data_IF_567162362545
#
_entry.id   IF_567162362545
#
_cell.length_a   1.000
_cell.length_b   1.000
_cell.length_c   1.000
_cell.angle_alpha   90.00
_cell.angle_beta   90.00
_cell.angle_gamma   90.00
#
_symmetry.space_group_name_H-M   'P 1'
#
loop_
_entity.id
_entity.type
_entity.pdbx_description
1 polymer ?
#
# COMPACT_ATOMS: atom_id res chain seq x y z
N UNK A 1 -18.71 2.34 8.04
CA UNK A 1 -18.22 2.81 6.48
C UNK A 1 -18.05 1.96 5.96
N UNK A 2 -18.20 1.86 4.56
CA UNK A 2 -18.24 1.00 3.55
C UNK A 2 -16.98 1.33 2.77
N UNK A 3 -15.69 0.82 2.73
CA UNK A 3 -14.74 0.73 1.99
C UNK A 3 -14.76 -0.03 0.45
N UNK A 4 -14.93 0.77 -0.11
CA UNK A 4 -14.83 0.07 -2.05
C UNK A 4 -13.78 0.73 -2.97
N UNK A 5 -13.57 0.10 -3.85
CA UNK A 5 -12.67 0.63 -4.61
C UNK A 5 -11.15 0.61 -4.14
N UNK A 6 -10.45 1.38 -5.29
CA UNK A 6 -8.99 1.46 -5.38
C UNK A 6 -8.15 2.16 -4.11
N UNK A 7 -7.48 2.13 -3.58
CA UNK A 7 -6.72 2.74 -2.71
C UNK A 7 -4.87 2.70 -3.06
N UNK A 8 -4.78 3.48 -4.01
CA UNK A 8 -3.01 3.65 -4.31
C UNK A 8 -2.36 4.11 -3.33
N UNK A 9 -1.31 3.30 -3.56
CA UNK A 9 -0.50 3.39 -1.61
C UNK A 9 0.80 4.20 -2.98
N UNK A 10 0.95 5.56 -2.42
CA UNK A 10 1.68 6.65 -3.28
C UNK A 10 3.13 6.66 -2.98
N UNK A 11 4.47 6.60 -3.75
CA UNK A 11 5.56 7.32 -3.42
C UNK A 11 5.76 8.52 -2.70
N UNK A 12 7.14 8.42 -2.31
CA UNK A 12 7.93 10.09 -1.91
C UNK A 12 8.90 10.13 -2.85
N UNK A 13 8.66 10.94 -3.33
CA UNK A 13 10.09 11.71 -4.56
C UNK A 13 11.33 11.91 -3.49
N UNK A 14 12.29 11.85 -3.90
CA UNK A 14 13.54 12.49 -3.64
C UNK A 14 14.04 13.13 -4.46
N UNK A 15 14.98 14.43 -3.83
CA UNK A 15 15.47 15.14 -4.92
C UNK A 15 16.86 14.45 -5.09
N UNK A 16 18.01 15.02 -5.49
CA UNK A 16 19.76 14.53 -5.75
C UNK A 16 20.33 14.87 -4.72
N UNK A 17 19.90 15.24 -3.27
CA UNK A 17 20.24 15.76 -2.28
C UNK A 17 19.83 14.67 -1.23
N UNK A 18 18.83 13.82 -1.67
CA UNK A 18 18.02 12.98 -0.89
C UNK A 18 16.84 13.48 -0.20
N UNK A 19 16.23 15.11 0.25
CA UNK A 19 15.66 15.25 0.16
C UNK A 19 14.35 15.22 -0.38
N UNK A 20 12.68 15.19 0.65
CA UNK A 20 11.71 15.22 -0.35
C UNK A 20 11.44 16.11 -1.03
N UNK A 21 10.79 15.74 -2.37
CA UNK A 21 10.81 16.90 -3.12
C UNK A 21 9.28 17.12 -3.48
N UNK A 22 8.68 18.05 -2.45
CA UNK A 22 7.43 17.95 -2.27
C UNK A 22 6.87 18.57 -3.50
N UNK A 23 6.80 19.33 -3.97
CA UNK A 23 6.43 19.66 -5.82
C UNK A 23 6.22 18.59 -6.25
N UNK A 24 7.12 17.62 -6.50
CA UNK A 24 6.81 16.18 -7.68
C UNK A 24 5.97 15.41 -7.23
N UNK A 25 5.93 15.15 -5.12
CA UNK A 25 4.54 14.43 -4.34
C UNK A 25 3.45 15.24 -4.71
N UNK A 26 3.63 16.85 -4.80
CA UNK A 26 2.20 17.07 -4.94
C UNK A 26 1.57 16.78 -6.17
N UNK A 27 2.51 16.71 -7.00
CA UNK A 27 2.29 16.87 -8.83
C UNK A 27 1.71 15.45 -8.55
N UNK A 28 2.64 14.09 -8.00
CA UNK A 28 1.94 12.35 -7.84
C UNK A 28 0.66 12.51 -7.34
N UNK A 29 0.24 13.00 -6.06
CA UNK A 29 -0.81 12.89 -5.40
C UNK A 29 -1.74 13.34 -6.60
N UNK A 30 -1.91 14.84 -7.09
CA UNK A 30 -2.82 15.28 -8.32
C UNK A 30 -2.77 14.50 -9.34
N UNK A 31 -1.80 13.73 -9.52
CA UNK A 31 -2.41 12.71 -10.76
C UNK A 31 -2.69 11.17 -10.92
N UNK A 32 -2.33 10.95 -9.05
CA UNK A 32 -3.00 9.66 -9.33
C UNK A 32 -4.37 9.75 -8.49
N UNK A 33 -4.58 11.00 -8.15
CA UNK A 33 -5.78 11.77 -7.81
C UNK A 33 -6.92 11.64 -8.44
N UNK A 34 -6.76 12.01 -9.78
CA UNK A 34 -7.78 12.57 -10.70
C UNK A 34 -8.31 10.93 -11.77
N UNK A 35 -7.97 9.40 -10.97
CA UNK A 35 -8.37 8.17 -11.56
C UNK A 35 -9.51 8.31 -10.67
N UNK A 36 -10.44 7.99 -11.96
CA UNK A 36 -11.98 7.58 -10.97
C UNK A 36 -12.00 6.16 -10.27
N UNK A 37 -12.92 6.09 -9.92
CA UNK A 37 -13.14 4.56 -8.75
C UNK A 37 -12.22 4.54 -7.86
N UNK A 38 -11.07 5.36 -7.30
CA UNK A 38 -10.77 5.35 -6.09
C UNK A 38 -11.35 5.76 -4.77
N UNK A 39 -11.30 4.93 -3.60
CA UNK A 39 -11.98 5.22 -2.27
C UNK A 39 -11.15 6.88 -1.45
N UNK A 40 -9.21 6.21 -1.75
CA UNK A 40 -8.60 7.05 -1.23
C UNK A 40 -6.95 6.91 -1.18
N UNK A 41 -6.01 7.55 -1.07
CA UNK A 41 -4.69 7.47 -1.23
C UNK A 41 -4.19 7.31 -0.07
N UNK A 42 -2.91 6.29 -0.05
CA UNK A 42 -1.99 5.93 1.31
C UNK A 42 -0.63 6.99 0.79
N UNK A 43 -0.16 7.42 1.84
CA UNK A 43 1.09 7.95 2.06
C UNK A 43 2.05 7.53 3.04
N UNK A 44 2.96 7.32 3.14
CA UNK A 44 3.89 6.96 4.03
C UNK A 44 3.53 5.24 4.11
N UNK A 45 3.13 4.32 3.60
CA UNK A 45 3.24 2.79 3.25
C UNK A 45 4.51 2.93 3.06
N UNK A 46 4.55 1.27 2.97
CA UNK A 46 6.21 0.53 2.25
C UNK A 46 6.45 1.17 1.10
N UNK A 47 5.43 1.42 0.17
CA UNK A 47 5.78 1.97 -1.42
C UNK A 47 6.23 3.69 -1.20
N UNK A 48 6.03 4.09 0.21
CA UNK A 48 6.37 5.61 -0.03
C UNK A 48 7.53 5.81 1.35
N UNK A 49 8.26 4.74 1.26
CA UNK A 49 9.85 4.55 1.91
C UNK A 49 9.60 5.19 3.43
N UNK A 50 8.81 4.52 4.21
CA UNK A 50 8.60 4.89 5.43
C UNK A 50 9.33 5.25 6.86
N UNK A 51 9.89 3.79 6.27
CA UNK A 51 11.25 3.69 7.49
C UNK A 51 12.47 4.60 7.25
N UNK A 52 12.59 5.41 5.78
CA UNK A 52 13.67 5.90 5.63
C UNK A 52 13.32 7.41 5.90
N UNK A 53 12.20 7.72 6.26
CA UNK A 53 11.70 9.16 6.68
C UNK A 53 11.44 9.15 8.03
N UNK A 54 12.12 10.53 8.67
CA UNK A 54 11.85 10.73 10.15
C UNK A 54 10.76 11.27 10.09
N UNK A 55 10.20 11.64 12.08
CA UNK A 55 8.66 11.58 12.18
C UNK A 55 8.22 13.61 11.25
N UNK A 56 9.23 14.32 10.78
CA UNK A 56 8.92 15.77 10.81
C UNK A 56 8.61 15.53 8.99
N UNK A 57 8.84 14.69 8.45
CA UNK A 57 9.24 14.32 7.44
C UNK A 57 8.09 13.46 7.13
N UNK A 58 7.57 12.33 7.42
CA UNK A 58 6.42 11.86 7.82
C UNK A 58 5.03 12.60 8.06
N UNK A 59 5.23 13.81 8.84
CA UNK A 59 4.22 14.98 8.88
C UNK A 59 3.90 15.66 7.70
N UNK A 60 5.01 15.83 7.27
CA UNK A 60 4.93 16.66 5.84
C UNK A 60 4.47 16.18 4.77
N UNK A 61 4.71 15.19 4.44
CA UNK A 61 4.17 14.71 3.23
C UNK A 61 2.89 14.05 3.50
N UNK A 62 2.17 14.26 4.82
CA UNK A 62 0.54 13.87 4.68
C UNK A 62 -0.32 15.42 4.30
N UNK A 63 1.19 16.53 5.20
CA UNK A 63 0.40 17.35 4.43
C UNK A 63 0.09 17.58 3.28
N UNK A 64 1.32 17.65 2.81
CA UNK A 64 1.45 17.72 1.01
C UNK A 64 0.67 16.80 0.52
N UNK A 65 0.31 16.07 0.70
CA UNK A 65 -0.76 14.85 0.05
C UNK A 65 -2.26 15.87 0.45
N UNK A 66 -2.47 15.48 1.51
CA UNK A 66 -3.81 17.21 2.46
C UNK A 66 -4.04 17.93 0.88
N UNK A 67 -3.13 18.67 0.81
CA UNK A 67 -3.07 19.87 0.07
C UNK A 67 -3.09 19.51 -1.12
N UNK A 68 -2.62 18.68 -1.76
CA UNK A 68 -2.54 18.17 -3.37
C UNK A 68 -4.05 17.33 -3.87
N UNK A 69 -4.19 16.54 -2.58
CA UNK A 69 -5.57 15.49 -2.91
C UNK A 69 -7.01 16.17 -3.79
N UNK A 70 -7.79 15.69 -4.46
CA UNK A 70 -8.88 16.04 -5.04
C UNK A 70 -9.57 15.83 -3.79
N UNK A 71 -10.95 16.61 -4.03
CA UNK A 71 -11.78 16.62 -3.03
C UNK A 71 -12.21 15.54 -2.88
N UNK A 72 -13.03 14.70 -1.75
CA UNK A 72 -13.71 13.56 -2.09
C UNK A 72 -13.43 11.96 -1.19
N UNK A 73 -11.82 11.85 -1.91
CA UNK A 73 -10.74 11.01 -1.57
C UNK A 73 -10.57 11.11 -0.05
N UNK A 74 -10.61 9.93 0.54
CA UNK A 74 -9.80 9.94 1.79
C UNK A 74 -8.26 9.77 1.54
N UNK A 75 -7.91 10.55 2.91
CA UNK A 75 -6.13 10.37 3.20
C UNK A 75 -5.83 9.41 3.97
N UNK A 76 -4.91 7.87 3.23
CA UNK A 76 -4.68 7.30 4.56
C UNK A 76 -3.17 7.53 4.45
N UNK A 77 -3.00 7.52 5.99
CA UNK A 77 -1.52 7.89 6.28
C UNK A 77 -1.01 6.41 7.20
N UNK A 78 0.02 6.21 6.43
CA UNK A 78 1.28 5.33 7.32
C UNK A 78 1.72 4.86 8.45
N UNK A 79 1.85 5.01 9.57
CA UNK A 79 2.28 4.76 11.10
C UNK A 79 3.11 3.69 10.85
N UNK A 80 4.22 3.68 11.38
CA UNK A 80 5.50 2.98 11.97
C UNK A 80 5.87 3.13 13.02
N UNK A 81 6.17 2.41 14.29
CA UNK A 81 7.14 2.79 15.51
C UNK A 81 7.42 1.62 16.20
N UNK A 82 8.31 1.11 16.69
CA UNK A 82 8.46 -0.30 17.50
C UNK A 82 8.28 -0.07 18.76
N UNK A 83 7.62 1.09 19.37
CA UNK A 83 6.66 1.09 20.92
C UNK A 83 5.16 1.48 20.26
N UNK A 84 4.26 1.20 21.53
CA UNK A 84 2.91 1.47 21.29
C UNK A 84 3.02 3.14 21.28
N UNK A 85 3.52 4.17 22.54
CA UNK A 85 3.95 5.05 22.62
C UNK A 85 4.23 6.00 21.01
N UNK A 86 5.16 5.50 20.82
CA UNK A 86 5.47 5.87 18.94
C UNK A 86 4.54 5.70 18.43
N UNK A 87 3.90 4.46 17.88
CA UNK A 87 2.60 4.15 17.48
C UNK A 87 1.17 5.61 17.75
N UNK A 88 1.36 6.20 19.14
CA UNK A 88 0.51 6.86 19.26
C UNK A 88 0.64 8.18 19.18
N UNK A 89 1.73 8.78 19.36
CA UNK A 89 2.48 10.03 18.95
C UNK A 89 2.33 9.95 17.34
N UNK A 90 2.98 8.65 16.37
CA UNK A 90 2.73 8.96 15.22
C UNK A 90 0.99 9.11 14.42
N UNK A 91 0.15 8.40 15.23
CA UNK A 91 -1.26 8.73 14.70
C UNK A 91 -1.80 9.82 15.22
N UNK A 92 -1.35 10.49 16.41
CA UNK A 92 -1.65 12.06 16.45
C UNK A 92 -1.03 13.07 15.37
N UNK A 93 -0.02 12.88 14.80
CA UNK A 93 1.10 13.81 14.22
C UNK A 93 0.21 13.57 12.72
N UNK A 94 -0.46 11.97 12.34
CA UNK A 94 -0.89 12.01 11.32
C UNK A 94 -2.61 12.76 11.00
N UNK A 95 -2.92 12.31 12.33
CA UNK A 95 -4.69 13.39 12.63
C UNK A 95 -4.12 14.56 12.12
N UNK A 96 -3.48 15.29 12.49
CA UNK A 96 -3.29 16.83 13.00
C UNK A 96 -2.67 17.00 11.30
N UNK A 97 -1.68 16.05 11.14
CA UNK A 97 -1.47 16.69 9.40
C UNK A 97 -2.52 16.74 8.60
N UNK A 98 -3.80 15.96 8.70
CA UNK A 98 -4.96 15.78 8.10
C UNK A 98 -5.12 14.77 7.18
N UNK A 99 -4.84 13.52 8.09
CA UNK A 99 -5.30 12.06 7.26
C UNK A 99 -6.67 11.87 7.93
N UNK A 100 -7.27 11.14 7.45
CA UNK A 100 -8.61 10.55 7.51
C UNK A 100 -8.52 9.26 8.18
N UNK A 101 -7.63 8.69 8.24
CA UNK A 101 -7.52 6.90 8.22
C UNK A 101 -5.37 6.30 8.31
N UNK A 102 -5.97 5.84 9.27
CA UNK A 102 -4.73 5.02 9.59
C UNK A 102 -4.04 3.63 8.86
N UNK A 103 -2.84 3.47 8.29
CA UNK A 103 -2.41 2.40 7.67
C UNK A 103 -1.56 2.14 8.92
N UNK A 104 -1.64 0.65 10.31
CA UNK A 104 -1.10 0.51 10.85
C UNK A 104 0.38 -0.75 10.18
N UNK A 105 1.13 0.16 10.68
CA UNK A 105 2.46 -1.09 9.78
C UNK A 105 2.40 -2.10 10.95
N UNK A 106 2.82 -3.28 11.40
CA UNK A 106 3.27 -4.02 12.40
C UNK A 106 4.48 -3.80 13.29
N UNK A 107 3.80 -3.16 14.56
CA UNK A 107 5.02 -3.07 15.65
C UNK A 107 6.04 -3.83 15.55
N UNK A 108 5.65 -5.17 14.87
CA UNK A 108 6.32 -6.64 15.44
C UNK A 108 7.40 -6.61 14.62
N UNK A 109 7.51 -5.96 13.65
CA UNK A 109 8.66 -6.21 12.29
C UNK A 109 10.44 -6.04 13.15
N UNK A 110 10.09 -5.98 14.47
CA UNK A 110 12.05 -6.02 14.90
C UNK A 110 11.16 -7.23 15.48
N UNK A 111 12.79 -8.44 15.26
CA UNK A 111 13.45 -9.28 15.61
C UNK A 111 12.92 -10.20 16.70
N UNK A 112 13.26 -9.43 17.80
CA UNK A 112 12.91 -9.77 18.85
C UNK A 112 11.33 -9.70 19.56
N UNK A 113 10.52 -9.11 18.51
CA UNK A 113 9.37 -8.70 18.92
C UNK A 113 8.14 -9.72 17.93
N UNK A 114 8.75 -10.30 17.31
CA UNK A 114 8.13 -10.79 16.00
C UNK A 114 7.02 -12.01 16.53
N UNK A 115 7.52 -12.63 17.63
CA UNK A 115 6.70 -13.84 18.37
C UNK A 115 5.21 -13.24 18.93
N UNK A 116 5.57 -12.07 19.09
CA UNK A 116 4.28 -11.21 19.46
C UNK A 116 3.37 -11.15 18.79
N UNK A 117 3.37 -10.93 17.62
CA UNK A 117 2.28 -10.94 16.54
C UNK A 117 1.51 -12.57 16.65
N UNK A 118 1.66 -13.36 17.31
CA UNK A 118 0.83 -14.38 17.30
C UNK A 118 -0.03 -14.22 18.49
N UNK A 119 0.40 -13.42 19.54
CA UNK A 119 -0.32 -13.55 20.90
C UNK A 119 -1.02 -12.19 21.08
N UNK A 120 -2.78 -13.05 21.32
CA UNK A 120 -3.27 -12.17 20.86
C UNK A 120 -3.92 -10.59 21.98
N UNK A 121 -3.28 -11.02 23.05
CA UNK A 121 -2.98 -9.44 23.41
C UNK A 121 -2.18 -8.54 23.49
N UNK A 122 -0.79 -8.85 22.86
CA UNK A 122 -0.44 -8.05 22.90
C UNK A 122 -0.80 -7.68 21.29
N UNK A 123 -1.28 -8.01 20.83
CA UNK A 123 -1.46 -7.68 19.81
C UNK A 123 -2.89 -6.77 19.50
N UNK A 124 -3.38 -7.44 20.66
CA UNK A 124 -4.99 -5.97 21.01
C UNK A 124 -4.22 -5.13 21.98
N UNK A 125 -3.91 -4.97 23.14
CA UNK A 125 -3.12 -3.71 23.41
C UNK A 125 -2.36 -2.66 22.57
N UNK A 126 -1.95 -2.84 21.35
CA UNK A 126 -1.10 -1.96 20.37
C UNK A 126 -2.45 -0.91 19.32
N UNK A 127 -3.88 -1.94 19.57
CA UNK A 127 -4.69 -1.21 18.77
C UNK A 127 -5.50 -0.78 19.64
N UNK A 128 -5.88 -1.26 20.58
CA UNK A 128 -6.95 -0.66 22.14
C UNK A 128 -6.46 0.64 22.26
N UNK A 129 -4.80 1.27 22.51
CA UNK A 129 -3.88 2.24 22.69
C UNK A 129 -4.64 3.33 21.30
N UNK A 130 -4.25 3.07 19.99
CA UNK A 130 -4.27 3.36 19.05
C UNK A 130 -6.44 4.22 19.10
N UNK A 131 -6.73 2.72 19.25
CA UNK A 131 -8.38 2.58 19.05
C UNK A 131 -8.87 4.38 19.95
N UNK A 132 -8.09 4.38 21.37
CA UNK A 132 -8.66 4.99 22.53
C UNK A 132 -8.31 6.12 22.01
N UNK A 133 -6.83 6.24 21.86
CA UNK A 133 -6.17 8.04 22.33
C UNK A 133 -5.84 8.62 20.74
N UNK A 134 -5.80 7.91 19.59
CA UNK A 134 -6.19 8.59 18.32
C UNK A 134 -7.45 8.68 17.59
N UNK A 135 -8.02 7.61 17.86
CA UNK A 135 -10.08 7.88 17.59
C UNK A 135 -10.09 7.88 15.82
N UNK A 136 -9.14 7.46 14.98
CA UNK A 136 -9.13 7.32 13.98
C UNK A 136 -9.31 6.34 12.86
N UNK A 137 -10.02 5.79 12.16
CA UNK A 137 -10.73 4.72 11.44
C UNK A 137 -8.88 4.45 10.98
N UNK A 138 -9.09 2.49 11.41
CA UNK A 138 -7.46 2.55 11.22
C UNK A 138 -8.24 0.78 10.05
N UNK A 139 -7.02 1.02 9.18
CA UNK A 139 -6.09 0.01 8.20
C UNK A 139 -5.43 -1.06 8.95
N UNK A 140 -5.55 -2.18 9.46
CA UNK A 140 -4.60 -2.94 9.63
C UNK A 140 -3.70 -3.21 8.63
N UNK A 141 -2.20 -3.46 8.67
CA UNK A 141 -1.66 -4.16 7.50
C UNK A 141 -1.43 -5.59 7.96
N UNK A 142 -1.73 -6.85 7.27
CA UNK A 142 -1.75 -7.70 7.53
C UNK A 142 -0.18 -8.31 6.42
N UNK A 143 0.74 -8.89 6.91
CA UNK A 143 1.69 -9.17 6.28
C UNK A 143 1.85 -10.61 6.06
N UNK A 144 2.48 -11.26 5.15
CA UNK A 144 2.27 -12.23 4.69
C UNK A 144 2.89 -13.34 5.69
N UNK A 145 2.78 -14.71 5.73
CA UNK A 145 3.45 -15.24 6.55
C UNK A 145 4.65 -16.02 7.12
N UNK A 146 5.42 -15.82 5.93
CA UNK A 146 7.00 -16.01 5.65
C UNK A 146 7.68 -14.77 6.52
N UNK A 147 7.17 -13.72 6.79
CA UNK A 147 7.47 -12.43 7.23
C UNK A 147 8.23 -12.72 8.54
N UNK A 148 7.23 -13.64 9.43
CA UNK A 148 7.16 -14.05 10.94
C UNK A 148 6.44 -12.82 11.89
N UNK A 149 5.75 -11.91 11.43
CA UNK A 149 5.45 -11.00 12.01
C UNK A 149 4.10 -10.16 11.34
N UNK A 150 3.13 -11.84 10.75
CA UNK A 150 2.10 -11.83 10.50
C UNK A 150 1.56 -12.34 11.71
N UNK A 151 0.09 -11.44 11.93
CA UNK A 151 -0.51 -11.65 13.09
C UNK A 151 -1.66 -12.84 12.66
N UNK A 152 -2.07 -13.41 13.84
CA UNK A 152 -2.98 -14.85 13.92
C UNK A 152 -4.00 -14.35 13.84
N UNK A 153 -4.98 -14.68 13.28
CA UNK A 153 -6.56 -15.03 13.30
C UNK A 153 -7.18 -14.71 13.98
N UNK A 154 -7.26 -15.10 15.31
CA UNK A 154 -7.37 -14.78 16.61
C UNK A 154 -7.25 -13.49 17.24
N UNK A 155 -6.29 -13.19 16.81
CA UNK A 155 -5.57 -11.69 16.76
C UNK A 155 -6.39 -10.72 16.09
N UNK A 156 -6.58 -11.43 14.69
CA UNK A 156 -7.35 -10.50 14.01
C UNK A 156 -8.85 -10.47 14.34
N UNK A 157 -9.69 -11.50 14.55
CA UNK A 157 -10.69 -11.55 15.53
C UNK A 157 -11.00 -10.45 16.44
N UNK A 158 -10.21 -10.63 17.74
CA UNK A 158 -9.65 -9.94 18.52
C UNK A 158 -9.73 -8.17 18.28
N UNK A 159 -9.07 -7.85 17.77
CA UNK A 159 -9.35 -6.64 17.38
C UNK A 159 -9.86 -5.98 16.54
N UNK A 160 -11.42 -6.57 15.69
CA UNK A 160 -12.17 -6.23 14.64
C UNK A 160 -13.37 -5.86 15.42
N UNK A 161 -13.30 -6.08 16.72
CA UNK A 161 -13.91 -5.92 17.96
C UNK A 161 -13.77 -4.34 19.02
N UNK A 162 -12.75 -3.58 17.84
CA UNK A 162 -12.59 -2.37 17.98
C UNK A 162 -13.64 -1.17 17.00
N UNK A 163 -14.15 -0.28 17.76
CA UNK A 163 -14.35 0.52 16.99
C UNK A 163 -13.99 1.32 15.75
N UNK A 164 -12.74 1.35 15.77
CA UNK A 164 -12.01 2.43 14.35
C UNK A 164 -11.59 1.41 13.71
N UNK A 165 -10.92 0.30 13.91
CA UNK A 165 -10.76 -1.19 13.53
C UNK A 165 -11.22 -1.56 12.11
N UNK A 166 -11.65 -0.83 10.88
CA UNK A 166 -12.72 -0.65 9.54
C UNK A 166 -12.23 -1.72 8.55
N UNK A 167 -11.08 -1.99 8.46
CA UNK A 167 -10.34 -2.61 7.13
C UNK A 167 -9.01 -3.46 7.61
N UNK A 168 -8.89 -4.76 6.92
CA UNK A 168 -7.15 -5.02 7.08
C UNK A 168 -6.83 -5.22 5.44
N UNK A 169 -5.72 -4.25 5.43
CA UNK A 169 -4.71 -4.52 3.88
C UNK A 169 -4.02 -5.94 4.07
N UNK A 170 -4.63 -6.88 3.16
CA UNK A 170 -4.32 -8.18 3.37
C UNK A 170 -2.89 -8.70 2.30
N UNK A 171 -2.29 -8.81 2.67
CA UNK A 171 -0.80 -9.36 2.45
C UNK A 171 -0.59 -10.44 2.07
N UNK A 172 -1.57 -11.07 2.16
CA UNK A 172 -1.65 -12.88 2.48
C UNK A 172 -0.68 -13.95 1.49
N UNK A 173 -0.19 -13.69 0.64
CA UNK A 173 0.47 -14.17 -0.34
C UNK A 173 0.10 -14.92 -1.83
N UNK A 174 -0.83 -15.46 -1.22
CA UNK A 174 -2.01 -16.25 -1.82
C UNK A 174 -3.46 -16.48 -1.85
N UNK A 175 -3.70 -16.35 -2.87
CA UNK A 175 -5.34 -16.55 -2.74
C UNK A 175 -6.17 -17.51 -1.57
N UNK A 176 -5.95 -18.87 -1.29
CA UNK A 176 -5.72 -19.41 -0.42
C UNK A 176 -5.94 -19.14 0.81
N UNK A 177 -4.94 -17.90 1.18
CA UNK A 177 -4.87 -17.89 2.58
C UNK A 177 -5.72 -16.00 2.62
N UNK A 178 -5.76 -15.68 1.69
CA UNK A 178 -6.56 -14.81 1.59
C UNK A 178 -8.06 -15.33 1.48
N UNK A 179 -8.85 -16.39 1.14
CA UNK A 179 -10.08 -16.82 1.35
C UNK A 179 -10.03 -17.17 2.46
N UNK A 180 -9.08 -17.79 4.08
CA UNK A 180 -9.27 -18.16 4.74
C UNK A 180 -9.36 -17.15 5.60
N UNK A 181 -8.81 -16.00 5.36
CA UNK A 181 -9.36 -14.56 6.02
C UNK A 181 -10.37 -13.99 5.52
N UNK A 182 -10.79 -14.04 4.11
CA UNK A 182 -12.22 -13.64 4.16
C UNK A 182 -13.19 -14.62 4.91
N UNK A 183 -12.77 -15.65 5.41
CA UNK A 183 -14.20 -16.35 5.77
C UNK A 183 -14.33 -15.68 6.96
N UNK A 184 -13.30 -16.06 7.65
CA UNK A 184 -13.51 -15.15 9.16
C UNK A 184 -13.85 -13.61 8.88
N UNK A 185 -13.38 -12.89 8.53
CA UNK A 185 -13.27 -11.39 8.90
C UNK A 185 -14.11 -10.63 8.18
N UNK A 186 -14.62 -10.99 6.13
CA UNK A 186 -15.25 -10.34 5.45
C UNK A 186 -16.35 -9.78 6.40
N UNK A 187 -17.31 -10.13 7.15
CA UNK A 187 -18.72 -9.63 7.85
C UNK A 187 -18.45 -8.92 8.90
N UNK A 188 -16.90 -8.47 8.84
CA UNK A 188 -16.75 -7.30 9.92
C UNK A 188 -15.61 -6.41 9.71
N UNK A 189 -15.00 -6.64 8.83
CA UNK A 189 -13.94 -5.92 8.20
C UNK A 189 -13.70 -5.43 6.43
N UNK A 190 -14.02 -4.60 5.85
CA UNK A 190 -13.03 -4.60 4.69
C UNK A 190 -11.80 -4.98 4.45
N UNK A 191 -11.91 -6.52 3.63
CA UNK A 191 -10.63 -7.57 3.51
C UNK A 191 -9.86 -6.54 1.95
N UNK A 192 -9.38 -6.14 1.84
CA UNK A 192 -8.40 -5.64 0.92
C UNK A 192 -7.31 -6.01 0.24
N UNK A 193 -7.18 -7.07 -0.96
CA UNK A 193 -6.00 -7.42 -1.48
C UNK A 193 -4.83 -6.84 -1.39
N UNK A 194 -3.48 -6.72 -0.86
CA UNK A 194 -2.28 -6.27 -1.41
C UNK A 194 -1.41 -7.04 -1.97
N UNK A 195 -1.68 -7.88 -3.12
CA UNK A 195 -0.70 -8.32 -3.59
C UNK A 195 -0.12 -7.59 -5.25
N UNK A 196 0.98 -7.46 -5.12
CA UNK A 196 1.68 -6.55 -6.28
C UNK A 196 2.18 -7.62 -7.30
N UNK A 197 1.57 -8.91 -7.72
CA UNK A 197 1.71 -10.32 -8.11
C UNK A 197 0.20 -10.71 -8.27
N UNK A 198 0.39 -11.53 -9.74
CA UNK A 198 -0.83 -12.04 -10.31
C UNK A 198 -1.75 -13.00 -9.84
N UNK A 199 -1.62 -13.58 -8.67
CA UNK A 199 -2.70 -14.11 -7.38
C UNK A 199 -3.72 -13.32 -6.69
N UNK A 200 -3.04 -11.80 -7.57
CA UNK A 200 -4.40 -10.22 -6.89
C UNK A 200 -5.88 -10.76 -7.63
N UNK A 201 -5.62 -11.09 -9.25
CA UNK A 201 -6.99 -11.39 -9.26
C UNK A 201 -7.55 -12.33 -8.94
N UNK A 202 -7.18 -13.22 -8.31
CA UNK A 202 -7.87 -14.74 -7.87
C UNK A 202 -8.18 -14.17 -6.35
N UNK A 203 -7.98 -13.25 -5.65
CA UNK A 203 -8.07 -12.69 -4.54
C UNK A 203 -9.68 -11.23 -4.58
N UNK A 204 -9.40 -10.50 -5.84
CA UNK A 204 -10.55 -9.86 -6.07
C UNK A 204 -11.61 -10.61 -6.11
N UNK A 205 -11.70 -11.62 -7.23
CA UNK A 205 -12.77 -12.51 -7.36
C UNK A 205 -13.41 -13.17 -6.55
N UNK A 206 -12.73 -13.27 -5.49
CA UNK A 206 -12.92 -14.25 -3.81
C UNK A 206 -14.13 -12.83 -2.83
N UNK A 207 -14.68 -12.29 -3.57
CA UNK A 207 -15.53 -10.77 -3.04
C UNK A 207 -14.73 -9.73 -2.24
N UNK A 208 -13.40 -9.31 -2.65
CA UNK A 208 -12.90 -8.69 -2.47
C UNK A 208 -13.77 -7.01 -2.54
N UNK A 209 -13.67 -5.88 -1.55
CA UNK A 209 -14.58 -4.77 -1.92
C UNK A 209 -13.75 -3.67 -2.21
N UNK A 210 -12.37 -3.96 -2.61
CA UNK A 210 -11.82 -2.98 -3.09
C UNK A 210 -9.85 -3.54 -2.84
N UNK A 211 -9.13 -2.43 -3.22
CA UNK A 211 -7.60 -3.35 -2.98
C UNK A 211 -6.91 -2.09 -2.32
N UNK A 212 -5.65 -1.89 -1.99
CA UNK A 212 -4.83 -1.49 -1.46
C UNK A 212 -2.95 -1.86 -1.69
N UNK A 213 -2.77 -1.71 -3.27
CA UNK A 213 -1.46 -1.79 -3.64
C UNK A 213 -0.67 -0.88 -3.92
N UNK A 214 0.53 -0.96 -4.25
CA UNK A 214 1.79 0.02 -4.55
C UNK A 214 1.92 -0.04 -5.81
N UNK A 215 1.35 -1.11 -7.00
CA UNK A 215 1.89 -0.60 -8.14
C UNK A 215 1.04 0.38 -9.27
N UNK A 216 0.09 -0.14 -8.40
CA UNK A 216 -1.32 1.00 -8.83
C UNK A 216 -1.17 2.70 -9.15
N UNK A 217 -0.04 2.94 -8.95
CA UNK A 217 0.33 4.32 -9.10
C UNK A 217 0.91 4.55 -10.85
N UNK A 218 1.11 3.17 -11.09
CA UNK A 218 1.60 3.01 -12.53
C UNK A 218 0.78 2.98 -13.17
N UNK A 219 -0.35 4.00 -14.24
CA UNK A 219 -1.91 4.14 -15.04
C UNK A 219 -2.61 3.55 -14.09
N UNK A 220 -2.76 4.64 -13.07
CA UNK A 220 -3.99 4.51 -11.58
C UNK A 220 -5.20 3.82 -12.26
N UNK A 221 -5.79 4.54 -13.46
CA UNK A 221 -6.97 4.44 -13.88
C UNK A 221 -7.45 3.05 -14.10
N UNK A 222 -6.25 2.44 -14.88
CA UNK A 222 -6.38 0.94 -15.58
C UNK A 222 -6.80 0.02 -14.58
N UNK A 223 -5.65 0.20 -13.38
CA UNK A 223 -5.90 -0.67 -12.12
C UNK A 223 -7.16 -0.80 -11.22
N UNK A 224 -7.76 0.96 -11.03
CA UNK A 224 -8.83 0.94 -10.54
C UNK A 224 -10.59 0.47 -11.73
N UNK A 225 -10.00 0.56 -13.07
CA UNK A 225 -10.70 -0.57 -14.08
C UNK A 225 -11.01 -2.08 -13.78
N UNK A 226 -9.67 -2.80 -13.13
CA UNK A 226 -9.03 -4.05 -12.86
C UNK A 226 -10.08 -4.29 -11.52
N UNK A 227 -10.16 -3.27 -10.67
CA UNK A 227 -10.75 -3.36 -9.55
C UNK A 227 -12.10 -3.46 -9.43
N UNK A 228 -12.71 -2.51 -10.33
CA UNK A 228 -14.71 -2.24 -10.58
C UNK A 228 -14.86 -3.67 -11.11
N UNK A 229 -14.07 -3.72 -12.36
CA UNK A 229 -14.71 -5.30 -13.05
C UNK A 229 -14.99 -6.71 -12.29
N UNK A 230 -13.79 -6.45 -11.24
CA UNK A 230 -13.59 -7.64 -10.55
C UNK A 230 -14.44 -7.43 -9.59
N UNK A 231 -14.70 -6.59 -8.85
CA UNK A 231 -15.40 -6.25 -7.32
C UNK A 231 -16.96 -6.66 -7.79
N UNK A 232 -17.24 -5.97 -9.02
CA UNK A 232 -18.72 -6.58 -9.81
C UNK A 232 -18.90 -7.48 -10.46
N UNK A 233 -18.25 -8.75 -10.40
CA UNK A 233 -18.22 -9.69 -11.11
C UNK A 233 -18.27 -9.76 -12.41
N UNK A 234 -17.60 -9.07 -13.03
CA UNK A 234 -17.01 -9.13 -14.36
C UNK A 234 -16.11 -9.40 -14.98
N UNK A 235 -15.98 -11.05 -14.52
CA UNK A 235 -14.76 -11.36 -14.42
C UNK A 235 -13.93 -12.11 -15.87
N UNK A 236 -14.40 -11.77 -16.84
CA UNK A 236 -13.80 -12.01 -18.18
C UNK A 236 -13.21 -10.52 -18.55
N UNK A 237 -14.33 -9.42 -18.05
CA UNK A 237 -13.38 -8.34 -18.23
C UNK A 237 -12.05 -8.07 -17.66
N UNK A 238 -12.41 -8.19 -16.04
CA UNK A 238 -11.41 -8.05 -15.04
C UNK A 238 -9.93 -9.15 -15.73
N UNK A 239 -10.29 -10.50 -15.84
CA UNK A 239 -9.04 -11.41 -17.06
C UNK A 239 -8.13 -10.60 -18.06
N UNK A 240 -9.04 -10.09 -18.85
CA UNK A 240 -9.06 -8.98 -20.14
C UNK A 240 -7.67 -7.69 -19.31
N UNK A 241 -8.26 -6.78 -18.76
CA UNK A 241 -7.24 -5.88 -17.78
C UNK A 241 -5.77 -6.90 -17.42
N UNK A 242 -6.38 -7.62 -16.17
CA UNK A 242 -5.42 -8.47 -15.87
C UNK A 242 -4.53 -8.67 -16.79
N UNK A 243 -4.46 -9.20 -17.58
CA UNK A 243 -3.54 -10.15 -18.51
C UNK A 243 -2.75 -9.24 -19.64
N UNK A 244 -3.74 -8.32 -20.05
CA UNK A 244 -2.81 -7.60 -21.40
C UNK A 244 -2.36 -5.83 -20.05
N UNK A 245 -3.23 -5.84 -18.74
CA UNK A 245 -2.34 -4.42 -18.49
C UNK A 245 -1.53 -4.70 -17.72
N UNK A 246 -2.18 -5.62 -16.56
CA UNK A 246 -1.22 -5.46 -15.10
C UNK A 246 -0.17 -6.73 -14.60
N UNK A 247 -0.22 -7.52 -15.39
CA UNK A 247 0.61 -8.87 -15.23
C UNK A 247 1.90 -8.11 -15.72
N UNK A 248 1.87 -7.92 -17.32
CA UNK A 248 3.11 -7.05 -17.97
C UNK A 248 3.82 -6.32 -16.84
N UNK A 249 3.52 -5.08 -15.99
CA UNK A 249 3.72 -4.48 -15.23
C UNK A 249 4.52 -5.29 -13.97
N UNK A 250 3.28 -6.25 -13.40
CA UNK A 250 4.01 -6.85 -12.29
C UNK A 250 5.32 -7.98 -12.45
N UNK A 251 5.07 -8.18 -13.52
CA UNK A 251 6.39 -9.10 -14.11
C UNK A 251 7.71 -8.37 -14.29
N UNK A 252 7.83 -7.26 -14.65
CA UNK A 252 8.88 -6.23 -14.83
C UNK A 252 9.63 -5.25 -13.61
N UNK A 253 8.03 -4.91 -12.63
CA UNK A 253 8.41 -4.51 -11.63
C UNK A 253 8.51 -4.91 -10.54
N UNK A 254 7.99 -6.11 -9.99
CA UNK A 254 7.99 -6.84 -9.09
C UNK A 254 8.39 -8.62 -9.32
N UNK A 255 9.95 -8.45 -8.97
CA UNK A 255 10.33 -10.42 -9.41
C UNK A 255 9.02 -11.32 -8.73
N UNK A 256 9.14 -11.88 -9.48
CA UNK A 256 7.32 -12.95 -8.86
C UNK A 256 8.85 -13.95 -8.05
N UNK A 257 10.17 -14.22 -8.17
CA UNK A 257 10.78 -15.28 -8.10
C UNK A 257 11.80 -15.03 -6.91
N UNK A 258 11.22 -14.25 -6.09
CA UNK A 258 12.01 -13.59 -4.64
C UNK A 258 13.31 -13.54 -4.36
N UNK A 259 13.92 -12.46 -5.63
CA UNK A 259 15.59 -12.00 -5.53
C UNK A 259 15.24 -10.54 -4.88
N UNK A 260 14.43 -10.45 -4.30
CA UNK A 260 14.49 -8.51 -3.46
C UNK A 260 15.96 -8.34 -3.55
N UNK A 261 17.34 -9.01 -3.82
CA UNK A 261 18.53 -8.75 -3.81
C UNK A 261 19.14 -8.28 -4.93
N UNK A 262 18.09 -7.80 -5.69
CA UNK A 262 18.78 -7.00 -7.13
C UNK A 262 18.21 -5.47 -6.85
N UNK A 263 16.53 -5.58 -6.36
CA UNK A 263 16.26 -3.94 -6.78
C UNK A 263 15.30 -3.94 -5.59
N UNK A 264 15.42 -2.67 -4.62
CA UNK A 264 14.22 -1.81 -4.44
C UNK A 264 12.74 -1.80 -5.18
N UNK A 265 11.91 -2.66 -5.35
CA UNK A 265 10.64 -2.36 -6.04
C UNK A 265 10.18 -0.90 -5.66
N UNK A 266 10.11 -0.26 -4.83
CA UNK A 266 10.10 1.44 -4.78
C UNK A 266 10.95 2.17 -5.40
N UNK A 267 12.16 1.80 -5.82
CA UNK A 267 13.17 2.26 -6.83
C UNK A 267 12.59 1.65 -7.94
N UNK A 268 12.57 0.52 -8.96
CA UNK A 268 11.88 0.20 -9.83
C UNK A 268 10.39 0.38 -10.24
N UNK A 269 9.48 0.94 -9.64
CA UNK A 269 8.37 1.80 -9.41
C UNK A 269 8.50 3.37 -9.73
N UNK A 270 9.42 4.06 -9.42
CA UNK A 270 9.87 5.44 -9.29
C UNK A 270 10.58 5.26 -10.85
N UNK A 271 11.29 4.13 -11.27
CA UNK A 271 12.03 4.34 -12.29
C UNK A 271 10.68 3.80 -13.76
N UNK A 272 9.92 3.23 -13.19
CA UNK A 272 8.26 3.56 -14.17
C UNK A 272 8.33 5.22 -14.52
N UNK A 273 7.60 5.59 -13.56
CA UNK A 273 7.18 6.75 -13.54
C UNK A 273 8.30 8.04 -14.05
N UNK A 274 9.72 7.60 -14.17
CA UNK A 274 10.43 8.77 -14.67
C UNK A 274 10.54 7.76 -16.30
N UNK A 275 10.53 7.15 -16.40
CA UNK A 275 10.22 6.90 -18.06
C UNK A 275 8.70 6.86 -18.79
N UNK A 276 8.14 7.49 -17.91
CA UNK A 276 6.59 7.83 -18.12
C UNK A 276 6.67 9.35 -18.05
N UNK A 277 7.54 9.85 -17.82
CA UNK A 277 7.82 11.40 -17.61
C UNK A 277 7.12 11.78 -16.30
N UNK A 278 6.97 11.30 -15.47
CA UNK A 278 5.90 11.92 -14.32
C UNK A 278 6.65 12.41 -13.08
N UNK A 279 7.99 11.54 -13.60
CA UNK A 279 9.09 11.87 -12.19
C UNK A 279 10.29 12.35 -12.88
N UNK A 280 11.28 13.14 -11.98
CA UNK A 280 12.47 13.46 -12.43
C UNK A 280 13.85 12.42 -12.17
N UNK A 281 13.85 10.96 -11.28
CA UNK A 281 14.14 11.01 -10.84
C UNK A 281 13.72 9.52 -10.29
N UNK A 282 14.64 8.29 -10.34
CA UNK A 282 14.07 7.39 -9.75
C UNK A 282 15.03 6.94 -8.08
N UNK A 283 15.25 8.09 -7.48
CA UNK A 283 16.31 7.86 -6.38
C UNK A 283 15.41 7.03 -5.56
N UNK A 284 16.58 6.71 -4.38
CA UNK A 284 15.87 5.93 -3.12
C UNK A 284 17.00 6.26 -2.11
N UNK A 285 16.52 6.64 -0.62
CA UNK A 285 17.26 6.61 0.21
C UNK A 285 17.70 5.52 0.47
N UNK A 286 19.02 5.22 1.13
CA UNK A 286 20.13 4.54 1.60
C UNK A 286 19.35 3.94 2.65
N UNK A 287 19.32 2.29 2.92
CA UNK A 287 19.71 1.11 2.32
C UNK A 287 19.42 0.29 1.49
N UNK A 288 18.29 1.02 0.38
CA UNK A 288 17.76 1.21 -0.87
C UNK A 288 18.89 1.75 -2.03
N UNK A 289 18.71 0.36 -2.99
CA UNK A 289 19.39 0.83 -3.84
C UNK A 289 18.95 1.35 -5.03
N UNK A 290 20.05 1.80 -6.14
CA UNK A 290 18.91 2.27 -7.33
C UNK A 290 19.19 1.10 -8.59
N UNK A 291 18.06 1.08 -9.13
CA UNK A 291 17.96 0.52 -10.40
C UNK A 291 18.92 0.07 -11.33
N UNK A 292 19.25 -1.14 -11.66
CA UNK A 292 19.99 -1.38 -12.45
C UNK A 292 19.85 -1.02 -14.28
N UNK A 293 20.73 -0.86 -15.10
CA UNK A 293 20.24 -0.55 -16.36
C UNK A 293 19.47 -1.77 -16.74
N UNK A 294 20.06 -3.00 -16.97
CA UNK A 294 19.01 -4.31 -17.14
C UNK A 294 17.71 -4.44 -16.60
N UNK A 295 17.57 -4.19 -15.33
CA UNK A 295 15.80 -3.97 -14.74
C UNK A 295 15.11 -2.56 -15.40
N UNK A 296 15.83 -1.60 -15.83
CA UNK A 296 15.39 -0.59 -16.51
C UNK A 296 14.65 -1.16 -17.88
N UNK A 297 15.66 -1.24 -18.67
CA UNK A 297 14.88 -2.40 -20.21
C UNK A 297 14.40 -3.14 -19.58
N UNK A 298 13.80 -3.91 -18.64
CA UNK A 298 12.97 -5.04 -18.45
C UNK A 298 11.73 -4.05 -17.98
N UNK A 299 12.33 -3.13 -16.87
CA UNK A 299 11.15 -1.93 -17.03
C UNK A 299 10.11 -1.35 -18.36
N UNK A 300 11.11 -0.69 -18.52
CA UNK A 300 10.34 -0.45 -20.65
C UNK A 300 9.71 -1.10 -21.42
N UNK A 301 10.19 -2.40 -21.22
CA UNK A 301 9.42 -3.34 -22.10
C UNK A 301 8.13 -3.83 -21.16
N UNK A 302 8.39 -3.72 -20.16
CA UNK A 302 6.60 -3.98 -19.55
C UNK A 302 6.01 -3.00 -19.80
N UNK A 303 6.02 -1.77 -19.76
CA UNK A 303 4.96 -0.35 -19.57
C UNK A 303 5.06 -0.46 -21.11
N UNK A 304 5.71 -0.65 -22.16
CA UNK A 304 5.38 -0.83 -23.72
C UNK A 304 4.47 -1.79 -23.92
N UNK A 305 4.45 -3.46 -23.12
CA UNK A 305 3.67 -4.16 -22.91
C UNK A 305 2.36 -4.03 -22.52
N UNK A 306 2.08 -2.92 -21.82
CA UNK A 306 1.26 -2.45 -20.40
C UNK A 306 0.24 -1.67 -21.59
N UNK A 307 1.07 -0.79 -22.82
CA UNK A 307 0.38 0.93 -23.85
C UNK A 307 0.42 1.48 -22.64
N UNK A 308 1.65 2.08 -22.17
CA UNK A 308 1.91 3.05 -20.85
C UNK A 308 2.90 3.59 -21.75
N UNK A 309 3.92 2.94 -22.81
CA UNK A 309 4.66 3.70 -23.64
C UNK A 309 4.16 3.10 -24.91
N UNK A 310 4.24 4.48 -25.52
CA UNK A 310 4.51 4.13 -27.38
C UNK A 310 6.37 3.77 -27.66
N UNK A 311 6.26 3.07 -28.72
CA UNK A 311 7.67 2.85 -29.36
C UNK A 311 8.40 4.00 -29.94
#
# INVERSE_FOLDING_TARGET
>A
MTIQGLIPATLTPFNSAGAIDHLALSKHITSVGAATGLYGIAVNGHAGEILALNDDERQAVIATARSAMPPGLKLIAGIEASSIDGLVRQGLRARDAGADMLLVIPPFDVRVYRHLSHNVEAVFHVFQRLDKEVALPMIVFQYPEPSGCAYSLDALERIAALDHVVAIKASSGTPAKYAELHDRLANKLALLPAADSPSLLGMLLHGAPGSLIGISVIGTQQWSDLVFEATRGNAQRAKEIHNNFAVPLMRSIFEYHMHWTATCPFGATKEALVQMGEFSSSWVRPPSVLVSDDKKIEIRKGLLQAGLLKE
#
